data_IF_921923919865
#
_entry.id   IF_921923919865
#
_cell.length_a   1.000
_cell.length_b   1.000
_cell.length_c   1.000
_cell.angle_alpha   90.00
_cell.angle_beta   90.00
_cell.angle_gamma   90.00
#
_symmetry.space_group_name_H-M   'P 1'
#
loop_
_entity.id
_entity.type
_entity.pdbx_description
1 polymer ?
#
# COMPACT_ATOMS: atom_id res chain seq x y z
N UNK A 1 -11.96 -6.00 7.38
CA UNK A 1 -11.37 -6.76 8.31
C UNK A 1 -10.39 -7.72 7.85
N UNK A 2 -10.57 -8.04 6.71
CA UNK A 2 -9.73 -8.57 5.92
C UNK A 2 -8.46 -7.89 5.33
N UNK A 3 -8.92 -7.19 5.24
CA UNK A 3 -7.27 -6.13 4.42
C UNK A 3 -6.69 -5.68 5.88
N UNK A 4 -6.87 -5.59 7.27
CA UNK A 4 -6.51 -5.38 8.59
C UNK A 4 -5.80 -6.39 8.49
N UNK A 5 -6.40 -7.26 8.65
CA UNK A 5 -5.48 -8.70 8.89
C UNK A 5 -4.26 -8.86 8.26
N UNK A 6 -4.56 -8.44 7.22
CA UNK A 6 -3.21 -8.83 5.76
C UNK A 6 -2.38 -7.77 6.16
N UNK A 7 -2.58 -6.47 6.39
CA UNK A 7 -1.79 -5.52 5.88
C UNK A 7 -0.60 -5.65 7.49
N UNK A 8 -1.50 -6.31 9.10
CA UNK A 8 -1.31 -6.72 10.02
C UNK A 8 0.03 -7.77 10.22
N UNK A 9 -0.15 -8.61 8.94
CA UNK A 9 0.22 -10.15 9.10
C UNK A 9 1.70 -9.86 9.51
N UNK A 10 2.50 -10.18 10.19
CA UNK A 10 3.82 -9.98 10.50
C UNK A 10 4.63 -10.98 9.90
N UNK A 11 4.37 -12.09 9.69
CA UNK A 11 5.20 -13.55 8.77
C UNK A 11 5.68 -12.94 7.57
N UNK A 12 4.84 -11.78 6.78
CA UNK A 12 5.13 -11.54 5.71
C UNK A 12 5.63 -9.89 5.84
N UNK A 13 6.39 -10.03 4.30
CA UNK A 13 6.48 -8.10 3.95
C UNK A 13 5.56 -7.25 3.50
N UNK A 14 5.41 -6.33 4.12
CA UNK A 14 4.60 -5.26 3.39
C UNK A 14 5.49 -4.47 2.32
N UNK A 15 5.03 -4.26 0.92
CA UNK A 15 5.18 -3.10 0.13
C UNK A 15 4.44 -2.47 -0.51
N UNK A 16 4.99 -1.27 -0.77
CA UNK A 16 3.99 -0.18 -0.92
C UNK A 16 4.72 0.63 -2.30
N UNK A 17 3.79 1.11 -3.02
CA UNK A 17 4.34 1.90 -4.36
C UNK A 17 2.98 2.70 -4.59
N UNK A 18 3.44 3.77 -5.39
CA UNK A 18 2.19 4.51 -6.12
C UNK A 18 2.84 4.78 -7.51
N UNK A 19 2.09 5.68 -7.77
CA UNK A 19 2.36 6.32 -8.79
C UNK A 19 3.30 7.93 -9.09
N UNK A 20 2.68 8.79 -9.99
CA UNK A 20 3.56 9.76 -9.83
C UNK A 20 2.93 11.07 -9.06
N UNK A 21 1.87 11.18 -8.69
CA UNK A 21 0.93 12.16 -7.78
C UNK A 21 0.66 11.00 -6.84
N UNK A 22 0.51 9.97 -6.48
CA UNK A 22 0.12 9.19 -5.04
C UNK A 22 1.13 8.33 -4.68
N UNK A 23 2.24 8.45 -5.08
CA UNK A 23 3.56 8.23 -3.94
C UNK A 23 3.64 8.66 -3.01
N UNK A 24 3.30 10.06 -2.78
CA UNK A 24 3.29 10.50 -1.52
C UNK A 24 2.67 10.05 -0.33
N UNK A 25 1.19 9.42 -1.12
CA UNK A 25 0.70 8.68 -0.20
C UNK A 25 0.99 6.85 -0.01
N UNK A 26 2.07 6.60 -0.49
CA UNK A 26 2.62 5.15 -0.03
C UNK A 26 3.33 5.43 0.82
N UNK A 27 4.32 6.74 0.43
CA UNK A 27 5.63 6.79 1.72
C UNK A 27 4.76 7.13 3.07
N UNK A 28 3.73 8.14 3.07
CA UNK A 28 2.58 8.09 4.55
C UNK A 28 2.79 7.38 5.31
N UNK A 29 2.13 6.42 4.16
CA UNK A 29 1.76 5.12 4.66
C UNK A 29 2.23 4.29 4.98
N UNK A 30 3.81 3.84 4.58
CA UNK A 30 4.90 3.15 5.01
C UNK A 30 5.50 3.32 6.25
N UNK A 31 5.77 5.02 6.15
CA UNK A 31 6.13 5.22 7.72
C UNK A 31 5.42 5.03 9.19
N UNK A 32 3.96 5.55 8.70
CA UNK A 32 3.10 4.64 9.77
C UNK A 32 3.07 3.47 10.27
N UNK A 33 3.05 2.40 9.40
CA UNK A 33 2.92 1.84 9.07
C UNK A 33 4.45 0.60 9.91
N UNK A 34 5.24 1.41 9.43
CA UNK A 34 7.15 0.79 9.95
C UNK A 34 6.67 0.81 11.47
N UNK A 35 5.60 1.80 11.60
CA UNK A 35 5.80 2.28 13.40
C UNK A 35 5.11 1.22 14.38
N UNK A 36 4.25 0.40 13.71
CA UNK A 36 3.41 -0.63 14.47
C UNK A 36 3.66 -2.12 14.04
N UNK A 37 4.30 -2.31 12.68
CA UNK A 37 5.12 -3.59 13.04
C UNK A 37 6.29 -3.65 11.67
N UNK A 38 6.79 -4.42 11.78
CA UNK A 38 8.25 -4.89 11.01
C UNK A 38 8.00 -5.12 9.76
N UNK A 39 9.28 -5.25 8.92
CA UNK A 39 9.16 -5.32 7.28
C UNK A 39 8.17 -4.70 6.60
N UNK A 40 8.17 -3.61 6.35
CA UNK A 40 7.47 -2.34 5.69
C UNK A 40 8.95 -1.71 5.02
N UNK A 41 8.00 -1.65 3.43
CA UNK A 41 9.08 -1.48 2.71
C UNK A 41 8.38 -0.54 1.42
N UNK A 42 8.66 0.89 1.25
CA UNK A 42 8.55 1.54 0.16
C UNK A 42 9.42 1.69 -0.88
N UNK A 43 9.06 1.40 -2.23
CA UNK A 43 9.48 0.92 -3.42
C UNK A 43 9.53 2.01 -3.99
N UNK A 44 10.61 2.95 -4.17
CA UNK A 44 10.82 4.10 -4.92
C UNK A 44 11.81 3.84 -5.81
N UNK A 45 12.16 5.53 -6.35
CA UNK A 45 12.72 5.19 -7.69
C UNK A 45 12.74 4.86 -9.21
N UNK A 46 13.64 4.05 -9.72
CA UNK A 46 13.31 4.10 -10.96
C UNK A 46 12.78 2.36 -11.08
N UNK A 47 11.97 1.95 -12.47
CA UNK A 47 11.47 0.84 -12.44
C UNK A 47 12.19 -0.40 -11.87
N UNK A 48 13.38 -0.56 -12.94
CA UNK A 48 14.38 -1.62 -12.89
C UNK A 48 14.54 -2.07 -11.47
N UNK A 49 14.59 -0.63 -10.29
CA UNK A 49 15.15 -1.02 -8.75
C UNK A 49 13.63 -1.63 -8.77
N UNK A 50 12.64 -1.09 -8.03
CA UNK A 50 11.55 -1.73 -7.57
C UNK A 50 11.17 -3.18 -8.17
N UNK A 51 11.54 -3.25 -9.83
CA UNK A 51 11.14 -4.42 -10.46
C UNK A 51 11.90 -5.34 -9.88
N UNK A 52 13.15 -5.26 -9.17
CA UNK A 52 13.92 -6.10 -8.93
C UNK A 52 13.58 -6.89 -7.15
N UNK A 53 12.55 -5.74 -7.07
CA UNK A 53 12.48 -6.51 -5.50
C UNK A 53 11.47 -7.77 -5.02
N UNK A 54 10.89 -7.97 -6.99
CA UNK A 54 10.13 -9.51 -7.15
C UNK A 54 10.73 -10.40 -6.64
N UNK A 55 11.63 -10.42 -6.77
CA UNK A 55 12.70 -12.01 -6.89
C UNK A 55 12.57 -12.58 -4.61
N UNK A 56 12.30 -11.10 -3.90
CA UNK A 56 12.19 -11.27 -2.75
C UNK A 56 10.59 -11.17 -2.29
N UNK A 57 9.19 -11.63 -2.78
CA UNK A 57 8.12 -11.69 -2.84
C UNK A 57 7.64 -12.90 -3.12
N UNK A 58 6.54 -13.13 -2.39
CA UNK A 58 6.22 -14.50 -2.28
C UNK A 58 4.53 -14.34 -1.75
N UNK A 59 4.41 -15.55 -1.40
CA UNK A 59 2.44 -15.27 -0.46
C UNK A 59 2.41 -15.02 0.54
N UNK A 60 3.33 -14.80 1.17
CA UNK A 60 3.22 -14.15 2.42
C UNK A 60 3.16 -12.69 2.72
N UNK A 61 3.79 -11.78 1.43
CA UNK A 61 3.60 -10.43 1.73
C UNK A 61 2.57 -9.94 1.08
N UNK A 62 2.41 -8.95 0.90
CA UNK A 62 1.39 -8.15 0.61
C UNK A 62 1.88 -6.59 -0.23
N UNK A 63 1.46 -6.23 -1.31
CA UNK A 63 1.60 -5.26 -2.06
C UNK A 63 0.61 -4.44 -2.61
N UNK A 64 0.64 -2.67 -1.75
CA UNK A 64 -0.06 -1.65 -1.50
C UNK A 64 0.20 -0.95 -2.32
N UNK A 65 -0.53 -1.01 -3.48
CA UNK A 65 -0.69 0.37 -4.63
C UNK A 65 -1.83 0.96 -5.19
N UNK A 66 -0.70 2.27 -5.26
CA UNK A 66 -1.61 3.53 -5.09
C UNK A 66 -1.78 4.06 -6.90
N UNK A 67 -2.86 3.55 -7.19
CA UNK A 67 -2.75 3.92 -9.36
C UNK A 67 -4.52 4.63 -9.42
N UNK A 68 -3.99 5.23 -9.68
CA UNK A 68 -5.01 6.62 -10.15
C UNK A 68 -5.15 6.93 -11.90
N UNK A 69 -6.25 6.94 -12.39
CA UNK A 69 -6.09 7.61 -14.26
C UNK A 69 -5.20 9.00 -13.86
N UNK A 70 -4.22 9.36 -14.88
CA UNK A 70 -3.95 7.93 -15.88
C UNK A 70 -2.87 6.66 -15.60
N UNK A 71 -3.73 5.31 -15.16
CA UNK A 71 -2.66 4.65 -14.87
C UNK A 71 -1.35 4.42 -15.70
N UNK A 72 -0.43 4.02 -14.62
CA UNK A 72 0.63 3.84 -15.51
C UNK A 72 1.05 2.26 -15.78
N UNK A 73 1.44 2.32 -16.99
CA UNK A 73 1.32 0.49 -17.36
C UNK A 73 2.06 -0.18 -16.60
N UNK A 74 4.11 0.42 -16.26
CA UNK A 74 4.74 0.14 -15.32
C UNK A 74 3.99 -0.50 -14.15
N UNK A 75 3.07 0.02 -13.13
CA UNK A 75 2.65 -0.41 -12.17
C UNK A 75 1.90 -1.86 -12.41
N UNK A 76 1.31 -1.12 -13.32
CA UNK A 76 -0.06 -2.55 -13.78
C UNK A 76 1.00 -3.48 -14.19
N UNK A 77 2.06 -3.78 -14.73
CA UNK A 77 3.05 -5.39 -15.45
C UNK A 77 3.53 -5.02 -13.81
N UNK A 78 3.82 -4.61 -13.16
CA UNK A 78 4.45 -4.92 -11.63
C UNK A 78 3.43 -5.53 -10.82
N UNK A 79 2.30 -4.85 -11.16
CA UNK A 79 1.28 -6.08 -10.54
C UNK A 79 0.99 -7.22 -10.79
N UNK A 80 0.76 -7.78 -12.07
CA UNK A 80 0.85 -8.74 -12.90
C UNK A 80 2.01 -10.02 -12.43
N UNK A 81 3.23 -9.35 -12.33
CA UNK A 81 4.30 -10.30 -12.10
C UNK A 81 4.41 -10.36 -11.07
N UNK A 82 4.08 -9.17 -9.54
CA UNK A 82 3.78 -9.63 -8.25
C UNK A 82 2.66 -10.82 -7.94
N UNK A 83 0.99 -10.75 -8.84
CA UNK A 83 0.40 -11.90 -8.95
C UNK A 83 1.15 -13.25 -9.46
N UNK A 84 1.39 -13.35 -9.93
CA UNK A 84 1.84 -14.54 -10.36
C UNK A 84 3.09 -15.16 -9.87
N UNK A 85 3.93 -14.50 -8.86
CA UNK A 85 4.50 -15.16 -7.65
C UNK A 85 3.67 -14.89 -6.21
N UNK A 86 2.27 -15.01 -6.17
CA UNK A 86 1.49 -15.23 -5.41
C UNK A 86 1.85 -14.34 -4.49
N UNK A 87 1.57 -13.22 -4.46
CA UNK A 87 1.72 -11.63 -3.55
C UNK A 87 0.48 -11.52 -3.66
N UNK A 88 -0.01 -10.93 -2.54
CA UNK A 88 -1.42 -10.32 -2.47
C UNK A 88 -1.57 -9.25 -2.37
N UNK A 89 -2.20 -8.36 -3.09
CA UNK A 89 -2.54 -6.99 -4.27
C UNK A 89 -3.67 -6.37 -3.25
N UNK A 90 -3.23 -4.92 -2.43
CA UNK A 90 -4.38 -4.38 -2.08
C UNK A 90 -4.23 -2.91 -3.11
N UNK A 91 -5.47 -2.62 -3.65
CA UNK A 91 -5.32 -2.01 -4.80
C UNK A 91 -6.04 -0.67 -3.94
N UNK A 92 -5.36 0.63 -3.87
CA UNK A 92 -5.97 2.03 -3.60
C UNK A 92 -6.21 3.17 -4.88
N UNK A 93 -7.42 2.98 -5.38
CA UNK A 93 -7.61 3.21 -6.96
C UNK A 93 -8.78 4.61 -6.62
N UNK A 94 -8.81 5.18 -8.18
CA UNK A 94 -10.21 5.75 -8.46
C UNK A 94 -11.81 4.99 -8.90
N UNK A 95 -12.68 5.76 -8.33
CA UNK A 95 -13.86 5.74 -8.83
C UNK A 95 -14.21 4.75 -10.53
N UNK A 96 -12.76 5.15 -11.35
CA UNK A 96 -13.08 4.22 -12.43
C UNK A 96 -12.15 2.82 -12.59
N UNK A 97 -11.42 2.45 -11.30
CA UNK A 97 -10.74 1.69 -11.08
C UNK A 97 -9.83 1.02 -12.03
N UNK A 98 -8.67 1.10 -11.78
CA UNK A 98 -7.24 0.62 -12.54
C UNK A 98 -7.41 -0.34 -13.26
N UNK A 99 -6.85 -0.61 -14.36
CA UNK A 99 -6.53 -1.81 -14.53
C UNK A 99 -6.18 -3.19 -13.65
N UNK A 100 -4.91 -3.05 -12.61
CA UNK A 100 -4.64 -3.42 -11.44
C UNK A 100 -5.83 -4.20 -10.87
N UNK A 101 -6.74 -3.97 -10.76
CA UNK A 101 -7.99 -4.44 -9.95
C UNK A 101 -8.25 -5.84 -10.89
N UNK A 102 -7.78 -6.25 -11.41
CA UNK A 102 -7.90 -7.71 -12.25
C UNK A 102 -6.82 -8.60 -11.45
N UNK A 103 -5.75 -8.51 -10.49
CA UNK A 103 -4.91 -8.81 -10.10
C UNK A 103 -5.28 -8.38 -8.65
N UNK A 104 -6.07 -7.53 -8.11
CA UNK A 104 -6.14 -7.78 -6.67
C UNK A 104 -7.14 -8.18 -5.90
N UNK A 105 -6.68 -9.15 -4.57
CA UNK A 105 -7.28 -9.37 -3.82
C UNK A 105 -8.38 -8.60 -3.23
N UNK A 106 -7.89 -7.04 -3.04
CA UNK A 106 -8.74 -5.76 -2.41
C UNK A 106 -8.45 -4.77 -3.14
N UNK A 107 -9.95 -4.30 -3.54
CA UNK A 107 -9.54 -3.20 -4.17
C UNK A 107 -11.01 -2.18 -3.32
N UNK A 108 -9.59 -0.89 -2.79
CA UNK A 108 -10.73 0.42 -2.10
C UNK A 108 -10.53 1.40 -3.39
N UNK A 109 -11.43 1.98 -3.73
CA UNK A 109 -11.91 3.38 -4.89
C UNK A 109 -12.47 4.14 -3.90
N UNK A 110 -11.73 5.17 -4.15
CA UNK A 110 -11.98 6.67 -3.91
C UNK A 110 -12.20 7.93 -5.08
N UNK A 111 -13.02 8.59 -4.78
CA UNK A 111 -13.41 10.06 -6.01
C UNK A 111 -12.06 10.69 -5.46
N UNK A 112 -12.17 10.86 -6.87
CA UNK A 112 -10.51 12.00 -6.91
C UNK A 112 -11.27 13.02 -8.00
N UNK A 113 -12.19 12.97 -8.66
CA UNK A 113 -12.47 14.04 -9.71
C UNK A 113 -13.07 15.52 -8.90
N UNK A 114 -12.60 16.48 -9.62
CA UNK A 114 -12.56 17.69 -8.86
C UNK A 114 -13.34 18.85 -10.09
N UNK A 115 -14.09 19.70 -9.75
CA UNK A 115 -14.47 20.80 -10.31
C UNK A 115 -12.82 21.29 -10.94
N UNK A 116 -12.15 20.96 -11.31
CA UNK A 116 -10.80 21.76 -11.69
C UNK A 116 -9.52 21.01 -12.12
N UNK A 117 -8.70 21.83 -12.84
CA UNK A 117 -7.68 21.02 -13.70
C UNK A 117 -6.81 19.81 -12.67
N UNK A 118 -6.71 19.76 -11.30
CA UNK A 118 -6.40 18.50 -10.78
C UNK A 118 -7.29 17.62 -10.07
N UNK A 119 -7.03 16.20 -10.23
CA UNK A 119 -7.62 15.67 -9.78
C UNK A 119 -7.27 15.68 -7.90
N UNK A 120 -8.39 14.99 -6.80
CA UNK A 120 -7.73 15.49 -6.16
C UNK A 120 -7.58 14.15 -4.90
N UNK A 121 -6.53 13.93 -3.82
CA UNK A 121 -6.44 12.81 -3.25
C UNK A 121 -6.74 12.23 -2.18
N UNK A 122 -7.66 13.57 -1.52
CA UNK A 122 -8.03 13.91 -0.33
C UNK A 122 -8.54 12.63 0.25
N UNK A 123 -9.96 11.90 -0.32
CA UNK A 123 -10.27 11.09 -0.34
C UNK A 123 -9.64 9.39 0.01
N UNK A 124 -8.44 9.62 -0.97
CA UNK A 124 -7.62 8.31 -0.81
C UNK A 124 -6.67 8.38 0.65
N UNK A 125 -6.44 9.84 0.93
CA UNK A 125 -5.74 10.14 2.02
C UNK A 125 -6.62 9.52 3.36
N UNK A 126 -7.63 9.92 3.57
CA UNK A 126 -8.72 9.20 4.75
C UNK A 126 -8.78 7.95 4.81
N UNK A 127 -8.99 7.35 3.22
CA UNK A 127 -8.63 5.64 3.20
C UNK A 127 -7.44 5.11 3.65
N UNK A 128 -6.05 6.29 3.42
CA UNK A 128 -5.03 5.42 3.58
C UNK A 128 -5.23 5.79 5.58
N UNK A 129 -5.62 6.58 6.15
CA UNK A 129 -5.45 6.75 7.29
C UNK A 129 -6.63 6.01 8.07
N UNK A 130 -7.29 5.41 7.75
CA UNK A 130 -8.52 4.61 7.95
C UNK A 130 -7.99 3.13 7.71
N UNK A 131 -6.60 2.67 7.15
CA UNK A 131 -6.53 0.90 6.85
C UNK A 131 -5.34 1.56 7.96
N UNK A 132 -4.37 2.21 8.41
CA UNK A 132 -3.30 2.67 9.46
C UNK A 132 -4.57 2.02 10.62
N UNK A 133 -5.43 2.86 10.93
CA UNK A 133 -5.98 3.05 12.31
C UNK A 133 -6.73 1.50 12.41
N UNK A 134 -7.12 1.04 11.13
CA UNK A 134 -7.94 -0.72 11.30
C UNK A 134 -6.39 -1.93 11.93
N UNK A 135 -5.37 -1.55 11.19
CA UNK A 135 -3.81 -2.59 11.13
C UNK A 135 -3.86 -1.90 12.63
N UNK A 136 -3.78 -0.81 13.19
CA UNK A 136 -3.01 -0.55 14.61
C UNK A 136 -3.92 -1.30 15.34
N UNK A 137 -5.08 -1.68 15.47
CA UNK A 137 -6.07 -1.75 16.28
C UNK A 137 -6.07 -3.63 16.25
N UNK A 138 -5.84 -4.08 14.86
CA UNK A 138 -5.57 -5.50 14.62
C UNK A 138 -4.74 -5.84 15.38
N UNK A 139 -3.33 -5.36 15.13
CA UNK A 139 -1.90 -5.31 16.63
C UNK A 139 -2.25 -5.40 17.91
N UNK A 140 -3.12 -4.87 18.47
CA UNK A 140 -3.72 -4.52 19.42
C UNK A 140 -2.47 -4.12 20.68
N UNK A 141 -2.27 -4.93 21.38
CA UNK A 141 -1.23 -5.24 22.41
C UNK A 141 0.14 -4.73 21.79
N UNK A 142 0.89 -5.74 20.67
CA UNK A 142 1.75 -5.82 19.90
C UNK A 142 2.01 -4.39 19.59
N UNK A 143 0.68 -3.55 18.49
CA UNK A 143 1.16 -2.34 18.54
C UNK A 143 1.83 -1.33 18.90
N UNK A 144 0.98 -1.49 19.80
CA UNK A 144 0.69 -0.65 21.68
C UNK A 144 2.34 -0.56 22.18
N UNK A 145 2.44 -1.94 22.19
CA UNK A 145 4.32 -1.79 23.03
C UNK A 145 5.68 -0.98 21.74
N UNK A 146 4.80 -2.19 20.26
CA UNK A 146 5.91 -1.38 19.10
C UNK A 146 6.09 0.36 19.56
N UNK A 147 5.10 1.76 19.62
CA UNK A 147 4.93 2.70 19.64
C UNK A 147 5.82 3.00 20.60
N UNK A 148 5.18 2.60 21.80
CA UNK A 148 6.35 2.40 23.19
C UNK A 148 7.37 2.55 23.23
N UNK A 149 7.68 1.35 22.81
CA UNK A 149 9.51 1.12 22.49
C UNK A 149 10.30 2.12 21.39
N UNK A 150 9.43 2.75 20.31
CA UNK A 150 10.03 3.73 19.81
C UNK A 150 9.81 4.89 20.22
N UNK A 151 8.99 5.58 21.10
CA UNK A 151 9.22 6.67 21.84
C UNK A 151 10.29 6.38 22.72
N UNK A 152 10.48 5.53 23.43
CA UNK A 152 11.79 5.06 24.17
C UNK A 152 13.46 5.88 23.98
N UNK A 153 13.41 5.51 22.60
CA UNK A 153 14.43 5.52 21.79
C UNK A 153 15.07 6.99 21.24
N UNK A 154 13.75 7.69 21.55
CA UNK A 154 13.84 9.40 20.86
C UNK A 154 14.33 10.19 22.36
#
# INVERSE_FOLDING_TARGET
>A
ADIAAKLSDRRGHMFLIGGRFTDPLARYMAAHMAIIRPNVFHLSGQESIWRDRLIDMGKHDVLLIFDIRRYQESLVRFAEKAHQRGVQIVLITDQWLSPIARFAKHVIAGRTAMPSAWDSSAALFVIVETLIDAATRQLDTEGTRRIREMEELR
#
